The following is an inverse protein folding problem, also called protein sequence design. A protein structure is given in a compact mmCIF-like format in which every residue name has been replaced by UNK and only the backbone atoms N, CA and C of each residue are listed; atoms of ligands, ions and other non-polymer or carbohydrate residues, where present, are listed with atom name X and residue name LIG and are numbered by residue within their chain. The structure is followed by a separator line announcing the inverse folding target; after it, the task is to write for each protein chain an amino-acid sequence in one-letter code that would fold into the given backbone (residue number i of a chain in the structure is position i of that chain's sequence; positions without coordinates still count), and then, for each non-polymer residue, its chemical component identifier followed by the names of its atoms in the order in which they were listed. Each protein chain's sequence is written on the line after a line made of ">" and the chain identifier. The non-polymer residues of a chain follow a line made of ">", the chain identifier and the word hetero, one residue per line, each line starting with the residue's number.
data_IF_820181912956
#
_entry.id   IF_820181912956
#
_cell.length_a   1.000
_cell.length_b   1.000
_cell.length_c   1.000
_cell.angle_alpha   90.00
_cell.angle_beta   90.00
_cell.angle_gamma   90.00
#
_symmetry.space_group_name_H-M   'P 1'
#
loop_
_entity.id
_entity.type
_entity.pdbx_description
1 polymer ?
#
# COMPACT_ATOMS: atom_id res chain seq x y z
N UNK A 1 -25.02 56.27 -25.09
CA UNK A 1 -23.67 55.88 -24.81
C UNK A 1 -23.16 55.69 -23.69
N UNK A 2 -23.63 55.32 -22.38
CA UNK A 2 -22.54 54.74 -21.06
C UNK A 2 -21.87 53.93 -21.12
N UNK A 3 -20.29 54.02 -20.96
CA UNK A 3 -19.17 53.05 -21.34
C UNK A 3 -18.79 52.84 -19.99
N UNK A 4 -19.38 51.63 -19.23
CA UNK A 4 -19.26 50.98 -18.28
C UNK A 4 -17.54 50.48 -18.25
N UNK A 5 -16.82 50.69 -17.49
CA UNK A 5 -15.27 50.04 -17.49
C UNK A 5 -15.53 48.76 -16.87
N UNK A 6 -14.22 48.21 -16.91
CA UNK A 6 -14.89 46.72 -16.60
C UNK A 6 -13.66 46.92 -15.46
N UNK A 7 -14.57 45.97 -14.94
CA UNK A 7 -14.22 46.02 -13.23
C UNK A 7 -12.86 45.09 -12.82
N UNK A 8 -12.30 45.23 -12.02
CA UNK A 8 -11.29 44.73 -12.41
C UNK A 8 -11.31 43.16 -11.50
N UNK A 9 -10.52 41.85 -11.89
CA UNK A 9 -10.51 40.60 -11.32
C UNK A 9 -10.04 40.63 -9.88
N UNK A 10 -10.64 40.23 -9.03
CA UNK A 10 -10.71 40.29 -8.05
C UNK A 10 -9.26 39.43 -7.23
N UNK A 11 -8.17 39.24 -6.71
CA UNK A 11 -7.30 38.81 -6.47
C UNK A 11 -7.70 37.49 -5.54
N UNK A 12 -7.93 36.72 -6.10
CA UNK A 12 -7.95 35.41 -5.25
C UNK A 12 -6.36 35.29 -4.20
N UNK A 13 -7.19 35.64 -2.91
CA UNK A 13 -5.86 35.61 -1.87
C UNK A 13 -4.96 33.90 -2.21
N UNK A 14 -3.77 34.88 -2.16
CA UNK A 14 -2.59 33.28 -2.05
C UNK A 14 -2.71 32.81 -0.59
N UNK A 15 -3.10 31.54 -0.78
CA UNK A 15 -2.88 30.48 0.57
C UNK A 15 -1.46 30.67 1.38
N UNK A 16 -1.71 31.61 2.60
CA UNK A 16 -0.41 31.61 2.99
C UNK A 16 0.94 30.40 3.16
N UNK A 17 1.95 30.73 2.98
CA UNK A 17 3.11 29.23 3.24
C UNK A 17 2.79 28.58 4.18
N UNK A 18 2.51 27.43 4.04
CA UNK A 18 2.82 26.29 4.75
C UNK A 18 3.71 26.11 6.07
N UNK A 19 3.33 26.16 7.31
CA UNK A 19 4.76 26.42 8.29
C UNK A 19 5.82 24.83 7.84
N UNK A 20 6.49 25.41 7.18
CA UNK A 20 7.24 23.69 7.26
C UNK A 20 7.95 23.33 8.67
N UNK A 21 7.65 24.15 9.95
CA UNK A 21 8.31 23.97 11.20
C UNK A 21 7.53 22.77 12.03
N UNK A 22 6.49 22.95 11.64
CA UNK A 22 5.20 22.65 12.49
C UNK A 22 5.25 20.73 11.79
N UNK A 23 4.92 20.78 10.47
CA UNK A 23 5.20 19.56 9.80
C UNK A 23 6.35 18.26 10.24
N UNK A 24 7.83 19.37 10.47
CA UNK A 24 8.80 18.81 10.95
C UNK A 24 8.79 17.78 12.31
N UNK A 25 8.39 18.58 13.34
CA UNK A 25 7.91 18.28 14.91
C UNK A 25 7.02 16.85 14.54
N UNK A 26 5.98 17.42 14.28
CA UNK A 26 4.80 16.10 14.07
C UNK A 26 5.48 14.65 13.27
N UNK A 27 6.42 14.98 12.09
CA UNK A 27 7.12 13.63 12.04
C UNK A 27 8.17 13.17 12.90
N UNK A 28 8.99 13.97 13.27
CA UNK A 28 9.92 13.73 14.80
C UNK A 28 9.26 12.75 15.74
N UNK A 29 8.07 13.42 15.80
CA UNK A 29 6.97 12.79 17.06
C UNK A 29 6.87 11.43 16.47
N UNK A 30 6.47 11.38 15.16
CA UNK A 30 5.63 9.64 14.46
C UNK A 30 7.59 8.71 14.98
N UNK A 31 8.48 9.66 13.96
CA UNK A 31 9.56 8.54 14.54
C UNK A 31 10.18 8.14 15.77
N UNK A 32 9.59 9.39 16.72
CA UNK A 32 10.34 8.62 17.77
C UNK A 32 8.62 7.72 18.58
N UNK A 33 7.91 7.86 18.67
CA UNK A 33 6.34 7.24 18.55
C UNK A 33 6.73 5.85 17.95
N UNK A 34 7.06 6.04 16.64
CA UNK A 34 7.54 4.90 15.82
C UNK A 34 8.55 3.54 16.71
N UNK A 35 9.41 4.44 17.67
CA UNK A 35 10.62 3.40 18.35
C UNK A 35 9.82 2.16 19.06
N UNK A 36 8.44 2.21 19.52
CA UNK A 36 7.36 1.52 20.07
C UNK A 36 7.54 -0.22 19.39
N UNK A 37 7.96 0.05 17.94
CA UNK A 37 8.34 -1.46 17.11
C UNK A 37 9.25 -2.29 17.80
N UNK A 38 10.32 -1.73 18.50
CA UNK A 38 11.57 -2.10 18.41
C UNK A 38 11.32 -2.42 20.35
N UNK A 39 10.41 -2.11 21.60
CA UNK A 39 9.83 -2.13 22.38
C UNK A 39 9.82 -3.45 22.53
N UNK A 40 10.58 -4.31 23.54
CA UNK A 40 10.37 -5.63 24.48
C UNK A 40 10.33 -6.57 23.02
N UNK A 41 10.69 -6.56 21.73
CA UNK A 41 10.88 -7.28 20.62
C UNK A 41 11.09 -9.04 20.82
N UNK A 42 11.93 -9.42 21.55
CA UNK A 42 12.78 -10.94 21.77
C UNK A 42 11.81 -11.00 23.19
N UNK A 43 10.54 -10.80 23.85
CA UNK A 43 10.22 -10.58 25.55
C UNK A 43 9.07 -11.97 25.33
N UNK A 44 8.28 -11.85 24.10
CA UNK A 44 7.03 -12.73 23.95
C UNK A 44 7.41 -13.96 23.60
N UNK A 45 6.53 -15.08 23.59
CA UNK A 45 7.37 -16.31 22.81
C UNK A 45 6.67 -15.91 21.47
N UNK A 46 7.09 -16.89 20.16
CA UNK A 46 6.50 -16.82 19.01
C UNK A 46 5.26 -17.39 19.19
N UNK A 47 4.50 -16.95 18.13
CA UNK A 47 3.18 -17.47 17.56
C UNK A 47 3.61 -18.65 16.42
N UNK A 48 2.50 -19.74 16.24
CA UNK A 48 2.35 -20.61 15.31
C UNK A 48 2.95 -20.06 13.93
N UNK A 49 2.24 -18.85 13.62
CA UNK A 49 2.68 -18.56 12.50
C UNK A 49 3.99 -17.57 12.30
N UNK A 50 4.36 -17.04 13.32
CA UNK A 50 5.73 -16.67 13.46
C UNK A 50 6.67 -17.88 13.37
N UNK A 51 6.59 -19.04 14.32
CA UNK A 51 7.16 -20.15 13.62
C UNK A 51 7.37 -20.75 12.46
N UNK A 52 6.28 -20.91 12.57
CA UNK A 52 6.13 -21.39 10.88
C UNK A 52 6.81 -20.38 9.38
N UNK A 53 6.99 -19.22 10.20
CA UNK A 53 7.70 -18.53 9.13
C UNK A 53 9.60 -18.94 8.88
N UNK A 54 9.93 -19.31 9.57
CA UNK A 54 11.35 -20.06 9.98
C UNK A 54 11.27 -21.46 9.42
N UNK A 55 10.06 -22.28 9.40
CA UNK A 55 9.65 -23.43 9.09
C UNK A 55 9.43 -23.81 7.21
N UNK A 56 8.81 -22.98 7.30
CA UNK A 56 8.55 -22.70 5.53
C UNK A 56 9.85 -21.76 4.16
N UNK A 57 10.58 -21.44 5.33
CA UNK A 57 11.66 -21.23 4.71
C UNK A 57 12.27 -22.63 3.70
N UNK A 58 12.71 -23.29 4.45
CA UNK A 58 13.04 -24.72 4.34
C UNK A 58 12.44 -25.66 3.34
N UNK A 59 11.16 -25.98 4.18
CA UNK A 59 10.23 -26.87 3.42
C UNK A 59 9.01 -26.32 2.52
N UNK A 60 8.46 -25.49 2.98
CA UNK A 60 7.58 -24.43 2.03
C UNK A 60 8.00 -24.26 0.69
N UNK A 61 9.26 -23.09 0.58
CA UNK A 61 9.63 -23.27 -0.68
C UNK A 61 9.72 -24.16 -1.45
N UNK A 62 11.15 -25.08 -0.98
CA UNK A 62 11.21 -25.98 -1.80
C UNK A 62 10.13 -26.88 -2.19
N UNK A 63 9.03 -27.38 -1.64
CA UNK A 63 7.82 -27.80 -1.76
C UNK A 63 7.08 -26.99 -2.79
N UNK A 64 6.97 -26.19 -3.55
CA UNK A 64 6.38 -24.78 -4.60
C UNK A 64 4.85 -24.61 -3.62
N UNK A 65 4.51 -24.88 -2.70
CA UNK A 65 3.43 -24.53 -1.71
C UNK A 65 3.33 -22.73 -1.46
N UNK A 66 4.37 -22.14 -1.39
CA UNK A 66 4.58 -20.91 -0.78
C UNK A 66 5.16 -19.99 -2.58
N UNK A 67 4.15 -19.01 -3.25
CA UNK A 67 3.66 -18.18 -3.59
C UNK A 67 4.91 -16.91 -3.71
N UNK A 68 5.32 -16.41 -2.84
CA UNK A 68 5.97 -15.46 -2.46
C UNK A 68 6.87 -15.90 -1.41
N UNK A 69 7.98 -16.06 -1.75
CA UNK A 69 9.12 -16.66 -1.01
C UNK A 69 9.60 -15.55 -0.38
N UNK A 70 9.78 -13.77 -0.76
CA UNK A 70 10.41 -13.04 -0.63
C UNK A 70 10.87 -12.52 0.82
N UNK A 71 9.42 -12.71 1.54
CA UNK A 71 9.89 -12.25 2.53
C UNK A 71 10.43 -13.60 3.57
N UNK A 72 10.20 -14.38 3.12
CA UNK A 72 10.83 -16.02 4.11
C UNK A 72 12.45 -15.82 3.70
N UNK A 73 12.35 -15.66 2.61
CA UNK A 73 14.25 -14.89 2.15
C UNK A 73 15.02 -14.35 3.09
N UNK A 74 14.27 -13.17 2.92
CA UNK A 74 15.04 -11.85 3.92
C UNK A 74 15.00 -12.33 5.21
N UNK A 75 13.71 -12.68 5.50
CA UNK A 75 14.03 -13.16 7.39
C UNK A 75 15.09 -14.31 7.73
N UNK A 76 15.10 -14.88 6.81
CA UNK A 76 16.00 -16.12 7.06
C UNK A 76 17.77 -15.52 6.88
N UNK A 77 17.94 -14.56 5.50
CA UNK A 77 19.13 -13.86 5.87
C UNK A 77 19.66 -12.84 6.87
N UNK A 78 18.19 -12.52 7.65
CA UNK A 78 18.66 -11.15 8.92
C UNK A 78 18.59 -12.01 9.61
N UNK A 79 18.08 -13.19 10.39
CA UNK A 79 18.57 -14.18 11.29
C UNK A 79 20.08 -14.96 11.16
N UNK A 80 20.31 -14.94 9.75
CA UNK A 80 21.75 -15.50 9.71
C UNK A 80 23.19 -14.20 10.13
N UNK A 81 22.94 -12.79 9.98
CA UNK A 81 23.15 -11.85 9.81
C UNK A 81 23.45 -11.30 11.15
N UNK A 82 21.94 -11.71 12.15
CA UNK A 82 22.05 -11.77 13.62
C UNK A 82 22.39 -13.10 14.44
N UNK A 83 23.55 -13.74 13.84
CA UNK A 83 23.76 -14.80 14.38
C UNK A 83 23.63 -16.03 13.99
N UNK A 84 22.42 -16.18 13.11
CA UNK A 84 22.35 -17.41 12.73
C UNK A 84 21.12 -18.48 13.35
N UNK A 85 21.12 -17.64 14.89
CA UNK A 85 19.81 -18.22 16.02
C UNK A 85 18.57 -17.70 15.70
N UNK A 86 17.46 -18.41 15.01
CA UNK A 86 16.23 -18.23 14.89
C UNK A 86 15.13 -17.91 16.22
N UNK A 87 15.55 -16.69 16.92
CA UNK A 87 15.17 -16.45 18.19
C UNK A 87 14.04 -15.31 17.94
N UNK A 88 12.95 -15.36 18.96
CA UNK A 88 12.20 -13.71 18.90
C UNK A 88 12.49 -12.67 18.17
N UNK A 89 13.28 -12.52 19.23
CA UNK A 89 14.27 -11.22 18.44
C UNK A 89 14.49 -11.10 16.92
N UNK A 90 16.12 -12.15 16.54
CA UNK A 90 15.82 -12.25 14.91
C UNK A 90 15.35 -12.29 13.90
N UNK A 91 14.05 -12.94 14.39
CA UNK A 91 12.80 -13.35 13.54
C UNK A 91 12.16 -12.16 13.21
N UNK A 92 11.81 -11.46 14.20
CA UNK A 92 10.87 -9.67 14.11
C UNK A 92 11.91 -8.81 13.75
N UNK A 93 13.03 -8.74 14.02
CA UNK A 93 14.22 -7.44 13.43
C UNK A 93 13.41 -6.62 12.40
N UNK A 94 13.53 -7.98 11.26
CA UNK A 94 13.36 -6.88 9.98
C UNK A 94 11.87 -6.55 9.49
N UNK A 95 11.32 -7.30 10.35
CA UNK A 95 9.72 -6.75 10.22
C UNK A 95 9.67 -5.94 10.97
N UNK A 96 9.98 -5.40 12.23
CA UNK A 96 10.43 -3.88 12.93
C UNK A 96 10.97 -2.88 12.31
N UNK A 97 11.79 -2.89 11.69
CA UNK A 97 12.89 -2.00 10.68
C UNK A 97 11.89 -1.64 9.42
N UNK A 98 10.99 -2.66 8.98
CA UNK A 98 10.50 -2.86 7.86
C UNK A 98 9.09 -1.58 8.15
N UNK A 99 8.72 -1.93 9.34
CA UNK A 99 7.42 -1.24 10.00
C UNK A 99 7.70 0.02 10.48
N UNK A 100 8.89 0.14 11.00
CA UNK A 100 9.56 2.00 11.38
C UNK A 100 9.84 2.30 10.06
N UNK A 101 10.35 2.26 8.96
CA UNK A 101 10.39 2.79 8.07
C UNK A 101 9.07 3.05 6.94
N UNK A 102 8.37 2.48 7.09
CA UNK A 102 6.74 2.74 6.50
C UNK A 102 6.39 3.85 7.22
N UNK A 103 7.03 4.76 8.33
CA UNK A 103 6.25 5.73 8.65
C UNK A 103 7.02 6.91 8.16
N UNK A 104 8.11 7.05 7.86
CA UNK A 104 8.63 8.43 7.07
C UNK A 104 8.18 7.98 5.91
N UNK A 105 8.00 6.79 4.61
CA UNK A 105 7.79 6.47 3.65
C UNK A 105 6.26 7.00 3.63
N UNK A 106 5.45 6.98 4.59
CA UNK A 106 4.11 7.45 4.67
C UNK A 106 3.88 8.70 4.14
N UNK A 107 4.52 9.38 5.01
CA UNK A 107 5.21 10.99 5.03
C UNK A 107 5.17 11.15 3.36
N UNK A 108 6.43 10.74 3.07
CA UNK A 108 6.84 10.93 1.71
C UNK A 108 5.83 10.42 0.54
N UNK A 109 5.27 9.08 0.49
CA UNK A 109 4.46 8.93 -0.18
C UNK A 109 3.03 9.90 -0.81
N UNK A 110 2.56 10.40 0.36
CA UNK A 110 1.40 11.48 0.40
C UNK A 110 1.84 12.82 0.15
N UNK A 111 2.91 13.42 0.11
CA UNK A 111 3.71 14.49 -0.19
C UNK A 111 3.08 15.20 -1.32
N UNK A 112 2.74 14.25 -2.70
CA UNK A 112 2.52 14.89 -3.77
C UNK A 112 0.89 15.25 -4.20
N UNK A 113 0.12 14.76 -3.12
CA UNK A 113 -0.85 15.09 -3.06
C UNK A 113 -1.71 15.31 -1.75
N UNK A 114 -0.89 15.76 -0.64
CA UNK A 114 -1.42 16.16 0.85
C UNK A 114 -0.36 17.43 1.15
N UNK A 115 -0.85 18.10 2.12
CA UNK A 115 0.30 19.19 2.87
C UNK A 115 1.66 18.77 3.43
N UNK A 116 2.74 19.06 3.70
CA UNK A 116 3.36 18.59 4.59
C UNK A 116 2.56 17.99 6.08
N UNK A 117 1.87 18.83 6.41
CA UNK A 117 1.13 18.65 7.66
C UNK A 117 0.25 17.65 7.46
N UNK A 118 -0.42 17.29 6.72
CA UNK A 118 -1.15 16.54 6.41
C UNK A 118 -0.67 15.05 6.67
N UNK A 119 0.33 14.79 5.52
CA UNK A 119 1.45 13.94 5.51
C UNK A 119 2.35 13.53 6.59
N UNK A 120 2.31 14.55 7.44
CA UNK A 120 2.82 14.53 8.80
C UNK A 120 2.46 13.39 9.90
N UNK A 121 0.93 14.40 9.87
CA UNK A 121 -0.51 13.56 10.56
C UNK A 121 -0.38 12.18 9.74
N UNK A 122 -0.16 12.13 8.99
CA UNK A 122 -0.75 10.57 8.39
C UNK A 122 0.15 9.47 8.64
N UNK A 123 1.83 9.92 8.51
CA UNK A 123 2.81 9.51 9.46
C UNK A 123 2.90 9.01 10.93
N UNK A 124 2.02 10.24 11.98
CA UNK A 124 2.20 9.76 13.13
C UNK A 124 0.81 8.64 13.40
N UNK A 125 -0.35 8.82 12.88
CA UNK A 125 -1.10 8.01 12.16
C UNK A 125 -1.19 6.73 12.29
N UNK A 126 0.09 6.27 11.38
CA UNK A 126 1.14 4.61 11.26
C UNK A 126 1.50 4.65 12.35
N UNK A 127 2.79 5.33 13.15
CA UNK A 127 3.49 5.64 14.25
C UNK A 127 2.52 4.71 15.22
N UNK A 128 1.55 5.43 15.77
CA UNK A 128 0.51 5.33 17.01
C UNK A 128 -0.66 4.00 16.21
N UNK A 129 -0.96 3.62 15.17
CA UNK A 129 -1.57 2.31 15.59
C UNK A 129 -1.06 1.37 16.20
N UNK A 130 -2.10 0.51 17.01
CA UNK A 130 -1.50 -0.57 17.61
C UNK A 130 -1.75 -1.39 16.50
N UNK A 131 -2.19 -1.72 15.56
CA UNK A 131 -1.98 -2.36 14.53
C UNK A 131 -0.94 -2.62 13.82
N UNK A 132 -0.19 -1.40 13.72
CA UNK A 132 0.91 -1.22 12.79
C UNK A 132 1.58 -1.65 13.66
N UNK A 133 1.90 -1.46 15.14
CA UNK A 133 3.22 -1.48 16.39
C UNK A 133 2.55 -3.05 15.87
N UNK A 134 1.77 -3.64 16.33
CA UNK A 134 1.76 -5.21 16.36
C UNK A 134 2.47 -6.06 15.26
N UNK A 135 1.52 -5.95 13.98
CA UNK A 135 2.67 -6.20 12.81
C UNK A 135 3.84 -6.10 12.45
N UNK A 136 4.34 -4.88 13.12
CA UNK A 136 5.95 -4.55 13.15
C UNK A 136 6.51 -5.40 13.86
N UNK A 137 5.90 -6.13 14.99
CA UNK A 137 6.51 -7.21 15.98
C UNK A 137 6.42 -8.47 16.13
N UNK A 138 5.81 -8.73 14.80
CA UNK A 138 5.55 -9.88 14.50
C UNK A 138 6.61 -10.84 13.39
N UNK A 139 7.05 -11.82 13.70
CA UNK A 139 7.66 -12.01 12.20
C UNK A 139 6.98 -12.58 11.12
N UNK A 140 6.13 -11.96 10.60
CA UNK A 140 5.80 -11.72 9.52
C UNK A 140 6.25 -10.58 8.90
N UNK A 141 6.02 -11.08 6.99
CA UNK A 141 6.60 -10.12 5.99
C UNK A 141 5.40 -8.71 5.45
N UNK A 142 4.13 -8.74 6.27
CA UNK A 142 3.31 -7.71 6.55
C UNK A 142 3.74 -6.16 6.05
N UNK A 143 4.70 -6.58 6.60
CA UNK A 143 5.41 -4.40 6.94
C UNK A 143 6.54 -3.96 5.70
N UNK A 144 6.80 -5.48 5.26
CA UNK A 144 7.71 -5.42 3.87
C UNK A 144 6.80 -4.94 2.74
N UNK A 145 5.43 -5.95 2.43
CA UNK A 145 4.08 -5.32 1.80
C UNK A 145 4.43 -4.05 2.04
N UNK A 146 3.85 -3.46 2.99
CA UNK A 146 3.70 -1.58 2.97
C UNK A 146 4.54 -1.17 2.70
N UNK A 147 5.89 -1.55 3.73
CA UNK A 147 7.30 -0.47 3.04
C UNK A 147 7.09 -0.65 1.30
N UNK A 148 6.91 -1.77 0.87
CA UNK A 148 6.95 -2.00 -1.00
C UNK A 148 5.81 -1.02 -1.60
N UNK A 149 5.09 -1.42 -1.07
CA UNK A 149 3.56 -0.34 -1.78
C UNK A 149 4.14 0.98 -1.45
N UNK A 150 3.60 1.52 -0.07
CA UNK A 150 4.46 2.83 0.24
C UNK A 150 5.19 3.48 -0.78
N UNK A 151 6.41 2.97 -0.90
CA UNK A 151 7.48 3.41 -1.93
C UNK A 151 7.24 3.58 -3.53
N UNK A 152 6.84 2.11 -3.65
CA UNK A 152 5.93 2.15 -5.33
C UNK A 152 5.21 3.21 -5.62
N UNK A 153 3.88 3.54 -4.98
CA UNK A 153 2.94 4.11 -4.71
C UNK A 153 3.33 5.35 -4.65
N UNK A 154 4.89 5.70 -3.86
CA UNK A 154 4.86 7.35 -4.21
C UNK A 154 5.82 7.37 -5.23
N UNK A 155 6.68 6.30 -5.63
CA UNK A 155 6.83 6.76 -6.85
C UNK A 155 6.36 7.46 -8.20
N UNK A 156 5.43 6.33 -8.39
CA UNK A 156 4.21 6.37 -9.35
C UNK A 156 3.56 7.56 -9.05
N UNK A 157 2.90 7.97 -8.10
CA UNK A 157 2.02 9.07 -7.96
C UNK A 157 2.75 10.54 -8.32
N UNK A 158 4.43 10.47 -8.07
CA UNK A 158 5.03 11.34 -8.61
C UNK A 158 5.09 11.58 -9.88
N UNK A 159 5.50 10.25 -10.28
CA UNK A 159 5.78 10.16 -11.86
C UNK A 159 4.41 10.40 -12.38
N UNK A 160 3.23 10.12 -11.98
CA UNK A 160 2.24 10.54 -13.00
C UNK A 160 1.53 11.61 -12.71
N UNK A 161 1.92 12.34 -11.99
CA UNK A 161 1.55 13.81 -12.13
C UNK A 161 2.95 14.28 -12.71
N UNK A 162 4.16 14.34 -12.95
CA UNK A 162 5.30 15.04 -13.57
C UNK A 162 5.10 14.43 -14.72
N UNK A 163 4.47 13.25 -15.18
CA UNK A 163 4.17 12.80 -16.83
C UNK A 163 5.38 11.72 -17.39
N UNK A 164 5.77 11.06 -16.03
CA UNK A 164 7.37 10.10 -16.62
C UNK A 164 6.80 8.83 -16.61
N UNK A 165 6.59 8.35 -17.55
CA UNK A 165 6.24 7.21 -17.80
C UNK A 165 7.19 5.57 -17.31
N UNK A 166 8.70 6.07 -17.54
CA UNK A 166 9.44 4.98 -16.96
C UNK A 166 9.84 5.08 -15.67
N UNK A 167 9.15 6.35 -14.85
CA UNK A 167 9.22 5.95 -13.37
C UNK A 167 7.58 5.92 -12.93
N UNK A 168 6.55 5.90 -13.83
CA UNK A 168 5.09 5.46 -13.15
C UNK A 168 5.59 3.68 -13.44
N UNK A 169 5.95 3.08 -14.35
CA UNK A 169 6.36 1.41 -14.42
C UNK A 169 7.33 1.20 -13.64
N UNK A 170 8.20 1.91 -13.41
CA UNK A 170 8.99 1.99 -11.84
C UNK A 170 8.39 1.79 -10.87
N UNK A 171 7.27 2.05 -10.58
CA UNK A 171 6.99 2.37 -9.08
C UNK A 171 5.92 1.29 -9.16
N UNK A 172 4.76 1.06 -10.52
CA UNK A 172 3.91 -0.32 -10.74
C UNK A 172 4.82 -1.29 -10.01
N UNK A 173 5.88 -1.53 -10.43
CA UNK A 173 6.81 -2.45 -10.50
C UNK A 173 7.29 -2.81 -8.92
N UNK A 174 7.49 -1.73 -8.43
CA UNK A 174 7.81 -1.97 -6.69
C UNK A 174 6.70 -2.27 -6.18
N UNK A 175 5.40 -1.75 -6.53
CA UNK A 175 4.40 -2.12 -5.99
C UNK A 175 4.17 -3.87 -5.79
N UNK A 176 3.75 -4.07 -7.67
CA UNK A 176 3.82 -5.21 -7.77
C UNK A 176 5.11 -6.38 -7.12
N UNK A 177 6.31 -5.77 -7.07
CA UNK A 177 7.61 -7.21 -5.93
C UNK A 177 6.94 -6.86 -4.65
N UNK A 178 6.12 -6.08 -4.45
CA UNK A 178 5.60 -6.66 -3.32
C UNK A 178 4.31 -7.51 -2.95
N UNK A 179 4.05 -8.17 -3.88
CA UNK A 179 3.23 -9.37 -4.07
C UNK A 179 4.48 -10.50 -4.14
N UNK A 180 5.60 -10.37 -3.74
CA UNK A 180 6.31 -11.38 -3.44
C UNK A 180 6.67 -11.52 -1.99
N UNK A 181 5.95 -10.75 -1.16
CA UNK A 181 6.19 -10.36 0.10
C UNK A 181 4.81 -11.17 0.72
N UNK A 182 3.35 -10.28 -0.04
CA UNK A 182 2.29 -11.04 0.42
C UNK A 182 1.37 -10.91 -0.75
N UNK A 183 0.94 -11.82 -1.33
CA UNK A 183 -0.28 -11.88 -2.27
C UNK A 183 -1.12 -10.29 -2.75
N UNK A 184 -1.52 -9.71 -1.28
CA UNK A 184 -2.71 -8.59 -1.67
C UNK A 184 -1.95 -7.24 -2.19
N UNK A 185 -1.13 -7.76 -2.15
CA UNK A 185 -0.22 -6.26 -2.18
C UNK A 185 -0.36 -6.53 -3.93
N UNK A 186 -0.71 -6.46 -4.48
CA UNK A 186 -0.90 -7.06 -6.20
C UNK A 186 -2.70 -6.48 -6.08
N UNK A 187 -3.25 -6.61 -5.35
CA UNK A 187 -4.61 -5.99 -5.74
C UNK A 187 -4.74 -4.20 -5.58
N UNK A 188 -3.57 -3.85 -5.10
CA UNK A 188 -3.32 -2.36 -5.43
C UNK A 188 -2.67 -1.98 -6.89
N UNK A 189 -1.71 -2.91 -7.54
CA UNK A 189 -1.64 -2.79 -9.00
C UNK A 189 -2.92 -2.09 -9.90
N UNK A 190 -4.15 -2.53 -9.99
CA UNK A 190 -5.37 -1.95 -10.46
C UNK A 190 -5.74 -0.81 -10.08
N UNK A 191 -5.68 -0.78 -8.69
CA UNK A 191 -6.26 0.27 -8.07
C UNK A 191 -5.68 1.60 -8.94
N UNK A 192 -3.75 1.94 -8.63
CA UNK A 192 -3.15 2.58 -9.01
C UNK A 192 -3.09 3.04 -10.71
N UNK A 193 -3.87 2.02 -11.47
CA UNK A 193 -3.96 1.91 -12.88
C UNK A 193 -5.70 2.43 -13.05
N UNK A 194 -6.51 2.27 -12.78
CA UNK A 194 -7.62 2.71 -12.74
C UNK A 194 -7.70 4.13 -12.43
N UNK A 195 -7.53 4.31 -11.00
CA UNK A 195 -7.98 5.32 -10.23
C UNK A 195 -7.72 7.33 -11.05
N UNK A 196 -6.64 7.09 -12.10
CA UNK A 196 -5.93 8.30 -13.22
C UNK A 196 -7.58 8.13 -13.83
N UNK A 197 -7.62 7.02 -14.45
CA UNK A 197 -8.56 6.59 -15.81
C UNK A 197 -10.02 6.75 -15.15
N UNK A 198 -10.47 6.96 -14.10
CA UNK A 198 -11.47 7.36 -13.68
C UNK A 198 -11.13 9.11 -13.16
N UNK A 199 -10.81 9.04 -12.58
CA UNK A 199 -10.70 10.76 -12.67
C UNK A 199 -10.50 11.97 -13.60
N UNK A 200 -9.66 11.35 -14.85
CA UNK A 200 -9.55 12.00 -15.91
C UNK A 200 -11.17 11.64 -17.12
N UNK A 201 -11.80 10.88 -16.81
CA UNK A 201 -13.39 10.78 -17.48
C UNK A 201 -14.18 11.61 -16.84
N UNK A 202 -13.65 11.90 -15.45
CA UNK A 202 -14.87 12.64 -14.77
C UNK A 202 -14.54 14.37 -14.67
N UNK A 203 -13.69 14.63 -15.06
CA UNK A 203 -12.99 15.93 -15.02
C UNK A 203 -12.84 16.64 -16.38
N UNK A 204 -13.38 15.87 -17.87
CA UNK A 204 -13.55 16.55 -18.82
C UNK A 204 -12.36 17.31 -19.29
N UNK A 205 -11.42 16.78 -18.88
CA UNK A 205 -9.88 17.21 -19.01
C UNK A 205 -9.74 17.32 -20.73
N UNK A 206 -8.75 18.21 -21.53
CA UNK A 206 -8.65 17.80 -22.20
C UNK A 206 -7.85 16.91 -22.62
N UNK A 207 -7.75 15.97 -23.23
CA UNK A 207 -6.93 14.41 -23.49
C UNK A 207 -5.50 14.90 -23.69
N UNK A 208 -4.90 15.46 -23.78
CA UNK A 208 -3.10 16.02 -23.86
C UNK A 208 -2.25 15.01 -23.59
N UNK A 209 -0.57 15.07 -23.48
CA UNK A 209 0.04 14.04 -22.60
C UNK A 209 -0.12 13.16 -22.24
N UNK A 210 -1.10 13.04 -21.17
CA UNK A 210 -1.66 12.75 -20.24
C UNK A 210 -2.83 10.97 -20.86
N UNK A 211 -3.38 11.46 -21.27
CA UNK A 211 -3.77 10.31 -22.26
C UNK A 211 -2.75 9.32 -22.98
N UNK A 212 -2.33 9.56 -23.54
CA UNK A 212 -1.19 8.69 -24.17
C UNK A 212 0.19 7.94 -22.92
N UNK A 213 0.32 8.44 -21.91
CA UNK A 213 0.65 8.14 -20.74
C UNK A 213 -0.32 6.91 -20.32
N UNK A 214 -1.41 7.29 -20.06
CA UNK A 214 -2.31 6.04 -19.52
C UNK A 214 -2.24 5.08 -20.39
N UNK A 215 -2.71 4.91 -21.55
CA UNK A 215 -2.47 3.79 -22.59
C UNK A 215 -1.43 3.37 -23.08
N UNK A 216 0.05 3.72 -22.51
CA UNK A 216 0.76 3.02 -22.56
C UNK A 216 0.96 2.28 -21.30
N UNK A 217 0.55 3.05 -20.17
CA UNK A 217 0.79 2.29 -19.00
C UNK A 217 -0.45 1.08 -18.47
N UNK A 218 -1.58 1.31 -19.43
CA UNK A 218 -2.61 0.26 -19.40
C UNK A 218 -2.30 -0.98 -21.09
N UNK A 219 -1.87 -0.88 -21.69
CA UNK A 219 -0.95 -1.86 -22.31
C UNK A 219 0.14 -2.84 -21.74
N UNK A 220 0.92 -1.77 -20.98
CA UNK A 220 2.05 -2.56 -20.19
C UNK A 220 1.40 -3.28 -18.85
N UNK A 221 0.55 -2.73 -18.58
CA UNK A 221 -0.66 -3.51 -17.49
C UNK A 221 -0.83 -4.70 -18.14
N UNK A 222 -1.74 -4.79 -19.26
CA UNK A 222 -2.21 -5.92 -19.56
C UNK A 222 -1.61 -7.09 -19.94
N UNK A 223 0.02 -6.27 -21.01
CA UNK A 223 1.07 -7.22 -20.70
C UNK A 223 1.99 -7.94 -19.61
N UNK A 224 1.69 -7.02 -18.40
CA UNK A 224 2.17 -7.16 -17.37
C UNK A 224 1.19 -8.23 -16.57
N UNK A 225 -0.03 -8.28 -16.70
CA UNK A 225 -1.35 -9.65 -15.80
C UNK A 225 -1.12 -10.49 -16.83
N UNK A 226 -1.01 -10.62 -18.23
CA UNK A 226 -0.55 -12.39 -19.02
C UNK A 226 0.67 -12.71 -18.53
N UNK A 227 1.66 -11.89 -17.83
CA UNK A 227 2.87 -12.90 -17.47
C UNK A 227 2.77 -13.00 -15.86
N UNK A 228 1.73 -12.50 -15.59
CA UNK A 228 1.02 -12.77 -14.27
C UNK A 228 0.24 -13.76 -14.17
N UNK A 229 0.16 -14.57 -14.98
CA UNK A 229 -1.40 -15.44 -14.73
C UNK A 229 -0.63 -17.11 -14.05
N UNK A 230 0.42 -17.34 -14.72
CA UNK A 230 0.70 -18.42 -14.13
C UNK A 230 1.01 -18.63 -12.55
N UNK A 231 1.47 -17.05 -11.78
CA UNK A 231 1.78 -17.06 -10.57
C UNK A 231 0.55 -16.90 -10.30
N UNK A 232 -0.74 -16.53 -10.51
CA UNK A 232 -1.92 -16.01 -10.27
C UNK A 232 -2.77 -17.63 -9.90
N UNK A 233 -2.55 -18.24 -11.20
CA UNK A 233 -2.99 -19.56 -10.71
C UNK A 233 -2.38 -20.67 -10.27
N UNK A 234 -1.28 -20.20 -9.47
CA UNK A 234 -0.42 -20.86 -8.57
C UNK A 234 -1.21 -20.87 -7.22
N UNK A 235 -1.06 -19.29 -6.79
CA UNK A 235 -1.02 -18.91 -5.69
C UNK A 235 -2.77 -19.36 -5.52
N UNK A 236 -3.71 -19.18 -6.19
CA UNK A 236 -5.46 -19.58 -6.41
C UNK A 236 -5.48 -20.94 -5.92
N UNK A 237 -4.54 -21.61 -6.44
CA UNK A 237 -4.52 -22.77 -6.28
C UNK A 237 -4.07 -23.70 -5.03
N UNK A 238 -3.08 -22.89 -4.97
CA UNK A 238 -2.72 -22.97 -3.61
C UNK A 238 -3.82 -22.47 -2.22
N UNK A 239 -4.32 -21.71 -2.69
CA UNK A 239 -5.62 -20.54 -1.52
C UNK A 239 -6.63 -22.23 -1.50
N UNK A 240 -7.03 -22.68 -2.63
CA UNK A 240 -7.92 -23.59 -2.63
C UNK A 240 -8.01 -25.23 -2.07
N UNK A 241 -6.37 -25.67 -2.42
CA UNK A 241 -5.91 -26.90 -1.80
C UNK A 241 -5.96 -26.15 -0.04
N UNK A 242 -5.61 -25.05 0.62
CA UNK A 242 -5.69 -24.81 1.99
C UNK A 242 -6.78 -25.12 2.85
N UNK A 243 -7.93 -24.76 1.56
CA UNK A 243 -9.36 -24.27 1.65
C UNK A 243 -10.33 -25.96 1.49
N UNK A 244 -9.61 -27.12 1.31
CA UNK A 244 -10.02 -28.33 1.60
C UNK A 244 -10.86 -28.83 0.06
N UNK A 245 -10.20 -27.80 -0.86
CA UNK A 245 -11.05 -27.72 -2.32
C UNK A 245 -9.61 -28.48 -3.43
N UNK A 246 -10.54 -29.37 -4.02
CA UNK A 246 -9.28 -29.88 -5.23
C UNK A 246 -8.82 -28.99 -6.45
N UNK A 247 -9.35 -27.68 -6.05
CA UNK A 247 -8.63 -26.62 -7.11
C UNK A 247 -10.32 -25.58 -7.90
N UNK A 248 -9.38 -24.75 -7.82
CA UNK A 248 -9.90 -23.36 -8.26
C UNK A 248 -11.14 -23.82 -9.57
N UNK A 249 -10.62 -24.85 -10.17
CA UNK A 249 -11.63 -25.49 -11.47
C UNK A 249 -12.23 -26.70 -11.56
N UNK A 250 -11.99 -27.46 -10.30
CA UNK A 250 -12.75 -28.30 -10.04
C UNK A 250 -14.18 -28.62 -9.74
N UNK A 251 -14.93 -27.54 -8.88
CA UNK A 251 -16.23 -27.66 -8.67
C UNK A 251 -16.75 -26.04 -8.75
N UNK A 252 -17.47 -25.05 -9.66
CA UNK A 252 -18.19 -24.25 -10.18
C UNK A 252 -18.83 -23.71 -8.76
N UNK A 253 -19.39 -24.64 -8.04
CA UNK A 253 -20.12 -23.58 -6.63
C UNK A 253 -19.39 -23.56 -5.18
N UNK A 254 -18.90 -24.85 -5.15
CA UNK A 254 -17.71 -24.94 -4.67
C UNK A 254 -16.48 -23.49 -4.70
N UNK A 255 -16.11 -23.24 -5.99
CA UNK A 255 -15.51 -22.25 -6.64
C UNK A 255 -16.05 -20.94 -5.79
N UNK A 256 -17.37 -20.59 -6.12
CA UNK A 256 -18.32 -19.15 -5.81
C UNK A 256 -18.22 -19.17 -4.49
N UNK A 257 -18.31 -20.24 -3.98
CA UNK A 257 -18.33 -20.24 -2.08
C UNK A 257 -17.29 -19.66 -1.68
N UNK A 258 -16.38 -20.49 -2.09
CA UNK A 258 -14.82 -19.79 -1.99
C UNK A 258 -14.46 -18.90 -2.14
N UNK A 259 -15.02 -18.03 -3.36
CA UNK A 259 -14.74 -16.85 -3.65
C UNK A 259 -15.46 -15.36 -2.92
N UNK A 260 -17.03 -15.98 -2.87
CA UNK A 260 -17.98 -15.32 -1.86
C UNK A 260 -17.10 -15.11 -0.24
N UNK A 261 -16.71 -16.53 0.73
CA UNK A 261 -15.57 -16.08 1.66
C UNK A 261 -14.72 -15.19 1.78
N UNK A 262 -13.76 -15.24 0.51
CA UNK A 262 -12.68 -14.06 -0.14
C UNK A 262 -13.04 -12.94 -0.16
N UNK A 263 -14.21 -12.82 -0.64
CA UNK A 263 -15.00 -11.67 -1.01
C UNK A 263 -15.28 -11.13 0.29
N UNK A 264 -16.68 -11.76 1.17
CA UNK A 264 -16.63 -11.13 2.61
C UNK A 264 -15.77 -11.00 3.53
N UNK A 265 -14.66 -12.06 3.81
CA UNK A 265 -14.02 -11.80 4.64
C UNK A 265 -12.75 -10.21 4.08
N UNK A 266 -12.25 -9.95 2.94
CA UNK A 266 -11.97 -9.06 2.07
C UNK A 266 -12.76 -7.42 2.54
N UNK A 267 -13.59 -7.88 2.24
CA UNK A 267 -14.99 -6.41 2.75
C UNK A 267 -15.28 -6.32 4.11
N UNK A 268 -15.21 -7.41 5.19
CA UNK A 268 -15.54 -6.96 6.30
C UNK A 268 -14.01 -6.01 6.54
N UNK A 269 -12.68 -6.44 6.31
CA UNK A 269 -11.23 -5.86 6.61
C UNK A 269 -11.50 -4.42 6.14
N UNK A 270 -11.91 -4.33 4.73
CA UNK A 270 -11.76 -3.06 4.06
C UNK A 270 -13.02 -1.97 4.56
N UNK A 271 -14.29 -2.29 5.08
CA UNK A 271 -15.75 -1.66 5.09
C UNK A 271 -15.55 -0.18 6.46
N UNK A 272 -14.50 -0.53 7.48
CA UNK A 272 -14.52 0.73 8.09
C UNK A 272 -13.47 1.63 6.81
N UNK A 273 -12.86 1.19 6.21
CA UNK A 273 -11.75 2.24 5.56
C UNK A 273 -12.73 2.66 4.51
N UNK A 274 -13.56 1.98 3.51
CA UNK A 274 -14.49 2.59 2.97
C UNK A 274 -15.62 3.67 3.49
N UNK A 275 -16.02 3.38 4.65
CA UNK A 275 -16.66 3.93 5.32
C UNK A 275 -16.20 5.38 5.45
N UNK A 276 -14.79 5.06 6.31
CA UNK A 276 -14.52 6.59 6.43
C UNK A 276 -14.22 7.55 5.17
N UNK A 277 -13.68 6.58 4.29
CA UNK A 277 -13.47 7.31 2.82
C UNK A 277 -14.97 8.16 2.62
N UNK A 278 -15.58 7.56 2.36
CA UNK A 278 -17.00 8.11 2.44
C UNK A 278 -17.27 9.40 3.01
N UNK A 279 -17.28 9.27 4.24
CA UNK A 279 -17.57 10.43 5.35
C UNK A 279 -17.01 11.56 4.52
N UNK A 280 -15.44 11.11 4.86
CA UNK A 280 -14.21 12.36 3.96
C UNK A 280 -15.04 12.88 2.91
N UNK A 281 -15.46 11.91 1.70
CA UNK A 281 -15.77 12.56 0.68
C UNK A 281 -17.59 13.44 0.46
N UNK A 282 -18.12 12.79 1.56
CA UNK A 282 -19.27 13.41 1.98
C UNK A 282 -19.06 15.29 2.80
N UNK A 283 -18.12 14.77 3.68
CA UNK A 283 -17.43 16.25 4.61
C UNK A 283 -17.09 17.49 3.21
N UNK A 284 -16.60 16.59 2.63
CA UNK A 284 -16.00 17.66 1.35
C UNK A 284 -16.63 17.85 0.67
N UNK A 285 -17.89 17.03 0.27
CA UNK A 285 -19.15 17.52 -0.94
C UNK A 285 -19.98 18.54 -0.47
N UNK A 286 -20.05 18.43 1.05
CA UNK A 286 -20.88 19.40 1.93
C UNK A 286 -20.03 21.13 2.22
N UNK A 287 -18.90 20.59 2.42
CA UNK A 287 -18.19 22.30 2.59
C UNK A 287 -18.35 22.93 0.83
N UNK A 288 -17.94 22.09 -0.16
CA UNK A 288 -17.82 22.93 -1.06
C UNK A 288 -19.29 23.18 -1.67
N UNK A 289 -20.40 22.97 -1.32
CA UNK A 289 -21.81 23.23 -1.41
C UNK A 289 -21.75 24.47 -0.59
N UNK A 290 -21.45 25.00 0.82
CA UNK A 290 -21.51 26.02 1.59
C UNK A 290 -21.02 27.06 1.15
N UNK A 291 -19.41 26.50 0.61
CA UNK A 291 -18.64 27.46 -0.21
C UNK A 291 -19.08 28.35 -1.18
N UNK A 292 -19.69 27.20 -2.57
CA UNK A 292 -20.71 27.89 -3.94
C UNK A 292 -22.01 28.07 -3.91
N UNK A 293 -22.65 28.67 -2.75
CA UNK A 293 -23.33 29.61 -2.63
C UNK A 293 -23.65 30.65 -2.24
#
# INVERSE_FOLDING_TARGET
>A
MTNEAPSKPEERGEAAPESASGARWILGLALLVGLARFWKLGAWSLWFDEAATWTDWFVGIESGEIQNPLGYRLVHATVGLLGGRPDEFALRFLPAVAGFLAIPATAWAFRPIASRRTAAIAALLVAASSWQVYWSQNARFYTLTELATLLGAGVWLRAFLGGSALRALLGLAITGAGAFFHPSAALLVPALLVAPGVALLRARFVLGPRKRLLLFLWGGALIAALFAIPWARATLSTYFLQKGSAGPFANPVQTLERLGHLAKTTGFYFTPYLGAAALVGLVLAWRKRELGG
#
